data_IF_632845018033
#
_entry.id   IF_632845018033
#
_cell.length_a   1.000
_cell.length_b   1.000
_cell.length_c   1.000
_cell.angle_alpha   90.00
_cell.angle_beta   90.00
_cell.angle_gamma   90.00
#
_symmetry.space_group_name_H-M   'P 1'
#
loop_
_entity.id
_entity.type
_entity.pdbx_description
1 polymer ?
#
# COMPACT_ATOMS: atom_id res chain seq x y z
N UNK A 1 -14.43 12.28 17.94
CA UNK A 1 -14.77 11.45 18.57
C UNK A 1 -13.76 10.20 18.56
N UNK A 2 -14.09 9.21 20.01
CA UNK A 2 -13.22 8.60 20.94
C UNK A 2 -12.65 7.52 19.26
N UNK A 3 -12.81 7.41 18.67
CA UNK A 3 -12.46 6.55 17.53
C UNK A 3 -11.86 7.26 16.46
N UNK A 4 -11.61 8.61 16.27
CA UNK A 4 -10.99 9.26 15.65
C UNK A 4 -9.63 9.54 16.20
N UNK A 5 -9.78 9.56 17.87
CA UNK A 5 -8.36 9.47 18.98
C UNK A 5 -7.77 8.02 18.68
N UNK A 6 -8.46 7.05 18.30
CA UNK A 6 -7.79 5.59 18.04
C UNK A 6 -7.08 5.06 17.11
N UNK A 7 -7.62 6.02 15.80
CA UNK A 7 -7.02 6.15 14.92
C UNK A 7 -5.67 6.82 14.49
N UNK A 8 -5.61 7.97 15.29
CA UNK A 8 -4.58 8.98 15.38
C UNK A 8 -3.33 8.05 16.03
N UNK A 9 -3.54 7.42 17.18
CA UNK A 9 -2.75 6.87 18.12
C UNK A 9 -2.47 5.29 17.61
N UNK A 10 -2.95 5.16 16.52
CA UNK A 10 -2.60 3.55 15.73
C UNK A 10 -1.37 4.20 14.86
N UNK A 11 -1.95 5.20 14.07
CA UNK A 11 -1.50 5.64 13.06
C UNK A 11 0.10 6.09 13.77
N UNK A 12 0.18 7.06 14.88
CA UNK A 12 1.33 7.25 15.28
C UNK A 12 2.26 5.93 16.08
N UNK A 13 1.64 5.03 16.49
CA UNK A 13 2.21 3.97 17.56
C UNK A 13 2.76 3.26 15.59
N UNK A 14 2.13 2.77 14.76
CA UNK A 14 3.01 2.33 13.77
C UNK A 14 3.69 3.17 13.25
N UNK A 15 3.60 4.54 12.85
CA UNK A 15 5.14 5.17 12.52
C UNK A 15 5.90 5.41 13.70
N UNK A 16 5.95 5.16 14.38
CA UNK A 16 7.23 5.35 15.79
C UNK A 16 7.59 4.10 15.91
N UNK A 17 7.04 2.66 15.54
CA UNK A 17 7.34 1.61 16.85
C UNK A 17 7.97 0.41 15.51
N UNK A 18 7.49 0.84 14.23
CA UNK A 18 7.64 -0.05 13.03
C UNK A 18 8.64 0.28 12.21
N UNK A 19 10.22 -0.45 12.68
CA UNK A 19 10.98 -0.06 11.79
C UNK A 19 11.03 -0.87 10.98
N UNK A 20 11.02 0.10 9.80
CA UNK A 20 11.03 -0.75 8.14
C UNK A 20 12.62 -0.51 7.45
N UNK A 21 12.78 -1.33 7.40
CA UNK A 21 14.35 -1.99 6.63
C UNK A 21 14.41 -2.67 5.57
N UNK A 22 15.78 -2.08 4.82
CA UNK A 22 15.67 -3.22 3.02
C UNK A 22 15.99 -4.64 3.60
N UNK A 23 15.95 -5.31 4.37
CA UNK A 23 16.52 -6.68 4.65
C UNK A 23 14.92 -6.92 5.38
N UNK A 24 14.03 -7.90 5.08
CA UNK A 24 12.18 -8.21 4.97
C UNK A 24 13.25 -9.10 6.00
N UNK A 25 13.54 -9.94 6.01
CA UNK A 25 13.76 -10.95 7.24
C UNK A 25 13.84 -10.91 8.73
N UNK A 26 14.69 -9.74 8.67
CA UNK A 26 15.48 -9.39 9.74
C UNK A 26 14.23 -7.97 10.55
N UNK A 27 13.28 -8.04 9.74
CA UNK A 27 12.32 -6.78 10.26
C UNK A 27 11.54 -7.26 11.77
N UNK A 28 10.81 -6.70 12.31
CA UNK A 28 10.16 -7.15 13.42
C UNK A 28 8.86 -6.40 12.61
N UNK A 29 7.81 -7.05 12.54
CA UNK A 29 6.35 -6.68 12.16
C UNK A 29 5.63 -6.82 13.51
N UNK A 30 5.70 -6.48 14.82
CA UNK A 30 5.07 -7.15 15.22
C UNK A 30 3.99 -5.64 15.90
N UNK A 31 4.59 -4.49 16.11
CA UNK A 31 3.68 -3.25 15.64
C UNK A 31 2.33 -3.05 14.54
N UNK A 32 3.41 -3.52 13.75
CA UNK A 32 2.20 -3.60 11.94
C UNK A 32 0.97 -5.03 12.75
N UNK A 33 1.28 -6.06 13.29
CA UNK A 33 0.37 -7.47 13.72
C UNK A 33 -1.06 -6.37 15.15
N UNK A 34 0.03 -5.49 15.90
CA UNK A 34 -1.05 -5.13 16.98
C UNK A 34 -2.39 -4.05 16.27
N UNK A 35 -1.58 -3.26 15.36
CA UNK A 35 -2.31 -2.48 14.57
C UNK A 35 -3.60 -3.38 14.31
N UNK A 36 -3.28 -4.12 13.54
CA UNK A 36 -4.10 -5.31 12.63
C UNK A 36 -5.33 -6.14 13.23
N UNK A 37 -5.01 -6.14 14.47
CA UNK A 37 -5.49 -6.56 15.69
C UNK A 37 -7.11 -6.06 16.19
N UNK A 38 -6.99 -4.63 15.13
CA UNK A 38 -7.91 -3.60 15.20
C UNK A 38 -8.89 -3.77 14.09
N UNK A 39 -8.78 -4.59 13.22
CA UNK A 39 -9.25 -4.48 12.13
C UNK A 39 -11.16 -4.79 12.20
N UNK A 40 -11.23 -5.61 12.96
CA UNK A 40 -12.84 -6.35 13.15
C UNK A 40 -13.34 -4.76 13.78
N UNK A 41 -12.63 -4.02 14.45
CA UNK A 41 -13.84 -2.80 15.08
C UNK A 41 -13.30 -1.47 13.54
N UNK A 42 -12.04 -1.25 13.15
CA UNK A 42 -12.41 0.07 12.49
C UNK A 42 -12.33 0.28 11.05
N UNK A 43 -13.05 -1.39 10.98
CA UNK A 43 -13.71 -1.39 9.18
C UNK A 43 -12.54 -0.42 8.09
N UNK A 44 -12.86 -1.17 7.10
CA UNK A 44 -12.20 -0.97 5.69
C UNK A 44 -11.59 0.68 5.34
N UNK A 45 -12.28 2.00 5.85
CA UNK A 45 -12.30 2.91 5.63
C UNK A 45 -10.69 3.76 6.95
N UNK A 46 -11.74 3.41 8.10
CA UNK A 46 -10.35 4.00 8.97
C UNK A 46 -9.38 3.07 9.23
N UNK A 47 -9.30 1.71 8.91
CA UNK A 47 -7.81 1.25 9.16
C UNK A 47 -6.88 1.75 7.60
N UNK A 48 -7.88 1.74 6.31
CA UNK A 48 -7.15 2.35 5.07
C UNK A 48 -6.33 3.97 5.51
N UNK A 49 -7.03 5.05 6.56
CA UNK A 49 -6.69 6.15 7.17
C UNK A 49 -5.12 5.61 8.21
N UNK A 50 -5.34 4.39 9.14
CA UNK A 50 -4.28 3.83 9.70
C UNK A 50 -3.02 3.72 9.06
N UNK A 51 -3.22 3.21 7.89
CA UNK A 51 -2.36 2.69 6.98
C UNK A 51 -1.50 3.47 6.34
N UNK A 52 -1.93 4.41 5.74
CA UNK A 52 -1.76 5.16 5.01
C UNK A 52 -1.14 6.84 5.48
N UNK A 53 -1.27 6.96 6.68
CA UNK A 53 -0.32 7.81 7.77
C UNK A 53 0.53 7.09 8.39
N UNK A 54 0.45 5.64 9.15
CA UNK A 54 1.32 5.40 9.97
C UNK A 54 2.17 4.47 9.19
N UNK A 55 1.86 3.31 8.23
CA UNK A 55 2.67 2.70 7.46
C UNK A 55 3.37 2.91 6.01
N UNK A 56 2.24 3.72 5.71
CA UNK A 56 2.98 4.11 3.80
C UNK A 56 4.00 5.18 3.67
N UNK A 57 4.19 5.86 5.07
CA UNK A 57 5.43 7.10 4.74
C UNK A 57 6.84 6.09 5.03
N UNK A 58 6.83 5.56 5.95
CA UNK A 58 7.73 5.08 6.59
C UNK A 58 8.14 4.23 5.40
N UNK A 59 7.40 3.81 5.06
CA UNK A 59 7.54 2.03 3.99
C UNK A 59 7.82 2.91 2.59
N UNK A 60 7.26 4.06 2.37
CA UNK A 60 7.62 4.91 1.08
C UNK A 60 9.11 5.67 0.84
N UNK A 61 9.61 6.04 2.25
CA UNK A 61 11.03 6.09 2.65
C UNK A 61 12.20 5.12 2.62
N UNK A 62 11.86 4.14 3.19
CA UNK A 62 12.70 2.80 2.83
C UNK A 62 13.30 2.47 1.45
N UNK A 63 12.00 2.04 0.69
CA UNK A 63 12.13 2.38 -0.86
C UNK A 63 12.99 3.11 -1.32
N UNK A 64 12.80 4.29 -1.53
CA UNK A 64 12.97 5.26 -2.04
C UNK A 64 14.57 5.56 -1.94
N UNK A 65 15.27 5.29 -0.20
CA UNK A 65 16.27 5.00 0.08
C UNK A 65 17.03 3.86 -0.44
N UNK A 66 16.35 2.76 -0.73
CA UNK A 66 17.26 2.13 -1.40
C UNK A 66 17.22 2.09 -3.28
N UNK A 67 15.80 3.11 -3.43
CA UNK A 67 16.27 3.11 -5.10
C UNK A 67 17.16 4.08 -5.30
N UNK A 68 17.53 5.13 -4.49
CA UNK A 68 18.69 5.83 -4.25
C UNK A 68 19.80 5.37 -4.03
N UNK A 69 20.21 4.72 -3.35
CA UNK A 69 21.27 4.06 -3.16
C UNK A 69 22.24 2.98 -4.41
N UNK A 70 23.54 3.68 -4.89
CA UNK A 70 24.09 3.20 -6.14
C UNK A 70 24.43 1.68 -5.37
N UNK A 71 24.53 0.86 -4.97
CA UNK A 71 25.11 -0.03 -3.94
C UNK A 71 23.68 -1.36 -4.13
N UNK A 72 22.44 -0.54 -4.37
CA UNK A 72 21.17 -1.11 -4.47
C UNK A 72 21.18 -2.05 -5.87
N UNK A 73 20.94 -2.88 -5.84
CA UNK A 73 20.26 -3.65 -7.19
C UNK A 73 18.56 -3.23 -7.61
N UNK A 74 18.29 -2.67 -8.53
CA UNK A 74 16.74 -2.98 -8.65
C UNK A 74 15.97 -4.32 -8.53
N UNK A 75 16.61 -5.43 -8.69
CA UNK A 75 15.92 -6.71 -8.66
C UNK A 75 15.34 -6.78 -7.16
N UNK A 76 16.41 -6.42 -6.44
CA UNK A 76 16.38 -6.52 -4.78
C UNK A 76 15.18 -5.49 -4.28
N UNK A 77 14.78 -4.47 -4.46
CA UNK A 77 13.66 -3.22 -4.41
C UNK A 77 12.77 -4.22 -5.15
N UNK A 78 12.22 -4.52 -6.35
CA UNK A 78 11.39 -5.29 -6.54
C UNK A 78 10.98 -6.56 -5.51
N UNK A 79 11.75 -7.38 -5.50
CA UNK A 79 11.54 -8.53 -4.06
C UNK A 79 11.23 -7.89 -3.10
N UNK A 80 11.64 -6.84 -2.62
CA UNK A 80 11.42 -6.42 -1.27
C UNK A 80 9.81 -5.55 -1.21
N UNK A 81 9.24 -4.79 -2.44
CA UNK A 81 8.20 -4.47 -2.57
C UNK A 81 7.64 -6.15 -2.84
N UNK A 82 7.41 -7.15 -3.59
CA UNK A 82 6.72 -7.98 -3.68
C UNK A 82 6.82 -8.78 -2.57
N UNK A 83 7.20 -9.10 -1.87
CA UNK A 83 7.31 -9.57 -0.03
C UNK A 83 6.71 -8.73 0.71
N UNK A 84 6.42 -7.55 0.68
CA UNK A 84 5.20 -6.42 1.11
C UNK A 84 4.19 -6.41 0.59
N UNK A 85 4.20 -6.71 -0.18
CA UNK A 85 2.59 -6.60 -0.62
C UNK A 85 2.00 -8.09 -0.72
N UNK A 86 2.60 -9.12 -0.67
CA UNK A 86 2.39 -10.80 -0.49
C UNK A 86 2.08 -10.38 1.26
N UNK A 87 2.87 -10.11 2.25
CA UNK A 87 2.36 -10.05 3.44
C UNK A 87 1.10 -9.10 3.43
N UNK A 88 0.47 -8.54 2.87
CA UNK A 88 -0.24 -7.21 3.24
C UNK A 88 -1.51 -8.42 2.65
N UNK A 89 -1.95 -8.73 1.41
CA UNK A 89 -2.55 -9.48 1.11
C UNK A 89 -2.61 -10.84 1.76
N UNK A 90 -2.13 -11.71 2.48
CA UNK A 90 -2.04 -12.44 3.71
C UNK A 90 -2.94 -12.15 4.76
N UNK A 91 -2.65 -10.54 5.16
CA UNK A 91 -3.76 -10.29 5.95
C UNK A 91 -5.01 -9.35 5.25
N UNK A 92 -5.47 -9.12 4.17
CA UNK A 92 -6.58 -8.81 3.61
C UNK A 92 -6.21 -7.33 3.76
N UNK A 93 -5.34 -7.07 3.70
CA UNK A 93 -4.83 -5.12 4.02
C UNK A 93 -4.60 -4.57 2.81
N UNK A 94 -4.10 -4.79 1.71
CA UNK A 94 -4.38 -4.65 0.22
C UNK A 94 -5.53 -4.18 -0.35
N UNK A 95 -6.55 -4.51 -0.09
CA UNK A 95 -8.18 -3.79 -0.54
C UNK A 95 -8.56 -2.47 0.10
N UNK A 96 -7.47 -1.65 1.22
CA UNK A 96 -7.60 -0.52 1.55
C UNK A 96 -6.95 0.31 0.96
N UNK A 97 -8.15 0.93 0.31
CA UNK A 97 -7.97 2.36 -0.52
C UNK A 97 -6.26 2.96 -0.08
N UNK A 98 -6.25 3.14 0.96
CA UNK A 98 -5.58 3.86 1.52
C UNK A 98 -3.59 2.81 1.23
N UNK A 99 -3.77 2.01 1.38
CA UNK A 99 -2.57 1.39 0.80
C UNK A 99 -2.81 0.64 -0.84
N UNK A 100 -3.71 1.05 -1.43
CA UNK A 100 -3.51 0.77 -2.97
C UNK A 100 -2.76 2.44 -3.43
N UNK A 101 -3.13 3.31 -2.65
CA UNK A 101 -2.09 4.56 -3.11
C UNK A 101 -1.54 4.47 -2.82
N UNK A 102 -0.60 4.18 -2.03
CA UNK A 102 0.96 4.01 -1.17
C UNK A 102 1.27 3.03 -2.32
N UNK A 103 0.92 2.14 -2.44
CA UNK A 103 1.67 1.05 -3.48
C UNK A 103 1.34 1.51 -5.30
N UNK A 104 0.51 2.32 -5.77
CA UNK A 104 0.29 3.04 -6.74
C UNK A 104 1.59 4.15 -6.52
N UNK A 105 2.06 5.01 -5.76
CA UNK A 105 2.96 5.84 -5.27
C UNK A 105 4.61 5.21 -5.33
N UNK A 106 4.52 4.37 -4.84
CA UNK A 106 6.07 3.28 -4.83
C UNK A 106 5.71 2.77 -6.58
N UNK A 107 4.88 1.73 -6.64
CA UNK A 107 5.45 1.37 -8.60
C UNK A 107 5.35 2.94 -9.31
N UNK A 108 4.99 4.12 -9.52
CA UNK A 108 5.62 5.40 -9.89
C UNK A 108 6.85 5.85 -9.41
N UNK A 109 7.02 5.46 -8.97
CA UNK A 109 8.57 5.44 -8.09
C UNK A 109 9.58 4.62 -8.45
N UNK A 110 9.37 3.60 -8.52
CA UNK A 110 9.63 2.37 -9.40
C UNK A 110 10.07 2.71 -10.75
N UNK A 111 9.07 3.19 -11.44
CA UNK A 111 8.67 3.38 -13.16
C UNK A 111 10.35 4.91 -13.44
N UNK A 112 9.51 5.92 -12.07
CA UNK A 112 10.95 7.39 -12.34
C UNK A 112 12.48 6.92 -12.12
N UNK A 113 12.40 5.69 -11.29
CA UNK A 113 13.47 5.47 -10.93
C UNK A 113 14.57 4.23 -11.84
N UNK A 114 14.13 4.20 -13.26
CA UNK A 114 13.98 3.68 -14.17
C UNK A 114 14.20 4.84 -15.38
N UNK A 115 13.66 5.68 -15.52
CA UNK A 115 13.81 6.66 -16.56
C UNK A 115 14.56 7.93 -16.39
N UNK A 116 14.62 7.95 -14.58
CA UNK A 116 15.93 9.08 -14.23
C UNK A 116 17.16 8.58 -13.83
N UNK A 117 18.08 9.59 -13.52
CA UNK A 117 19.49 9.45 -12.93
C UNK A 117 18.99 9.13 -10.98
N UNK A 118 19.54 8.32 -10.39
CA UNK A 118 19.12 7.49 -9.44
C UNK A 118 19.29 9.02 -8.35
N UNK A 119 20.14 9.62 -8.48
CA UNK A 119 20.39 10.89 -7.88
C UNK A 119 19.72 12.12 -7.88
N UNK A 120 18.71 11.82 -8.55
CA UNK A 120 17.58 12.78 -8.92
C UNK A 120 16.27 11.99 -8.81
N UNK A 121 16.29 11.03 -8.06
CA UNK A 121 14.74 10.18 -8.43
C UNK A 121 13.90 11.30 -6.51
N UNK A 122 12.90 11.49 -6.60
CA UNK A 122 12.33 12.53 -6.10
C UNK A 122 11.00 11.61 -5.35
N UNK A 123 11.03 11.59 -3.95
CA UNK A 123 10.13 11.34 -2.89
C UNK A 123 8.59 11.24 -3.07
N UNK A 124 7.75 10.43 -3.18
CA UNK A 124 6.58 11.12 -3.33
C UNK A 124 5.74 12.10 -2.56
N UNK A 125 4.90 13.01 -2.78
CA UNK A 125 4.40 14.01 -1.90
C UNK A 125 3.31 13.12 -1.04
N UNK A 126 3.85 13.15 0.26
CA UNK A 126 2.64 12.24 1.15
C UNK A 126 1.41 13.11 1.44
N UNK A 127 1.21 14.63 1.58
CA UNK A 127 0.31 15.59 1.60
C UNK A 127 -0.66 15.33 0.25
N UNK A 128 -0.10 15.18 -1.06
CA UNK A 128 -1.01 14.59 -2.00
C UNK A 128 -1.29 13.47 -1.99
N UNK A 129 -0.75 12.30 -1.20
CA UNK A 129 -1.25 11.07 -1.20
C UNK A 129 -2.43 10.75 -0.49
N UNK A 130 -2.41 12.01 1.00
CA UNK A 130 -3.40 11.98 2.15
C UNK A 130 -4.44 12.86 1.29
N UNK A 131 -4.18 14.04 0.33
CA UNK A 131 -5.43 14.64 -0.51
C UNK A 131 -6.41 13.42 -1.24
N UNK A 132 -5.11 13.22 -1.78
CA UNK A 132 -5.82 12.07 -2.87
C UNK A 132 -7.17 11.11 -2.28
N UNK A 133 -6.61 9.92 -1.12
CA UNK A 133 -7.42 9.06 -0.31
C UNK A 133 -8.79 10.22 0.32
N UNK A 134 -8.32 11.51 1.01
CA UNK A 134 -10.02 12.52 0.90
C UNK A 134 -10.77 11.72 0.23
N UNK A 135 -10.36 12.94 -1.31
CA UNK A 135 -11.31 12.98 -2.40
C UNK A 135 -11.91 11.89 -2.84
N UNK A 136 -11.35 10.81 -2.95
CA UNK A 136 -12.07 9.17 -3.34
C UNK A 136 -12.61 8.92 -2.23
N UNK A 137 -12.43 9.32 -0.74
CA UNK A 137 -14.12 9.14 0.16
C UNK A 137 -14.76 9.83 0.24
N UNK A 138 -14.32 10.70 -0.17
CA UNK A 138 -15.90 12.16 -0.32
C UNK A 138 -16.87 11.08 -1.48
N UNK A 139 -16.35 10.98 -2.49
CA UNK A 139 -16.94 10.69 -3.79
C UNK A 139 -17.81 9.47 -3.66
N UNK A 140 -16.93 8.25 -2.37
CA UNK A 140 -17.70 6.92 -2.53
C UNK A 140 -19.00 7.20 -1.51
N UNK A 141 -18.84 8.27 -0.51
CA UNK A 141 -19.93 8.99 0.48
C UNK A 141 -21.14 9.42 0.00
N UNK A 142 -20.40 10.18 -1.55
CA UNK A 142 -22.15 10.71 -1.77
C UNK A 142 -22.88 9.77 -2.61
N UNK A 143 -22.51 8.27 -3.07
CA UNK A 143 -23.02 7.44 -3.84
C UNK A 143 -23.55 6.28 -2.93
N UNK A 144 -24.13 6.59 -2.07
CA UNK A 144 -24.77 5.74 -1.10
C UNK A 144 -26.76 5.78 -1.25
N UNK A 145 -26.95 5.50 -2.34
CA UNK A 145 -28.37 4.75 -2.07
C UNK A 145 -28.51 3.31 -3.54
N UNK A 146 -28.96 2.65 -3.14
CA UNK A 146 -28.90 1.17 -3.86
C UNK A 146 -29.95 1.30 -5.34
N UNK A 147 -29.13 1.04 -6.33
CA UNK A 147 -29.56 0.72 -7.73
C UNK A 147 -28.41 0.42 -8.40
N UNK A 148 -28.18 -1.44 -8.39
CA UNK A 148 -29.24 -2.30 -9.36
C UNK A 148 -27.93 -2.31 -10.70
N UNK A 149 -27.84 -4.08 -10.92
CA UNK A 149 -27.11 -4.73 -11.50
C UNK A 149 -27.33 -4.08 -13.02
N UNK A 150 -26.30 -3.80 -13.39
CA UNK A 150 -26.05 -3.79 -14.61
C UNK A 150 -24.06 -4.38 -15.53
N UNK A 151 -24.73 -5.04 -15.99
CA UNK A 151 -23.89 -6.49 -16.66
C UNK A 151 -22.59 -5.65 -17.61
N UNK A 152 -21.51 -6.18 -17.10
CA UNK A 152 -19.68 -6.84 -18.73
C UNK A 152 -19.50 -5.01 -19.44
N UNK A 153 -18.25 -5.24 -19.49
CA UNK A 153 -17.60 -4.91 -20.57
C UNK A 153 -16.24 -5.34 -20.38
N UNK A 154 -16.34 -6.35 -21.10
CA UNK A 154 -14.29 -6.83 -21.30
C UNK A 154 -13.78 -6.26 -21.58
N UNK A 155 -12.73 -5.81 -20.92
CA UNK A 155 -11.40 -4.93 -20.89
C UNK A 155 -10.16 -5.74 -20.21
N UNK A 156 -8.98 -5.79 -20.95
CA UNK A 156 -7.99 -5.99 -20.24
C UNK A 156 -7.34 -7.30 -19.28
N UNK A 157 -8.13 -7.01 -18.21
CA UNK A 157 -8.13 -7.97 -16.81
C UNK A 157 -8.44 -9.28 -17.34
N UNK A 158 -9.26 -9.71 -18.53
CA UNK A 158 -9.56 -11.12 -18.82
C UNK A 158 -8.20 -11.71 -19.74
N UNK A 159 -7.43 -10.76 -20.01
CA UNK A 159 -6.32 -11.65 -20.30
C UNK A 159 -5.00 -11.90 -19.47
N UNK A 160 -5.28 -10.74 -18.23
CA UNK A 160 -4.26 -11.43 -17.18
C UNK A 160 -4.78 -12.73 -16.09
N UNK A 161 -6.42 -12.84 -16.51
CA UNK A 161 -6.90 -13.45 -15.76
C UNK A 161 -6.80 -15.55 -16.38
N UNK A 162 -6.62 -15.22 -18.27
CA UNK A 162 -5.95 -16.66 -18.84
C UNK A 162 -4.40 -17.24 -18.32
N UNK A 163 -3.77 -15.67 -18.39
CA UNK A 163 -2.28 -15.99 -18.36
C UNK A 163 -2.11 -17.30 -16.78
N UNK A 164 -2.64 -16.85 -15.54
CA UNK A 164 -2.77 -17.16 -14.19
C UNK A 164 -3.18 -18.28 -14.19
N UNK A 165 -3.63 -18.75 -15.31
CA UNK A 165 -5.16 -20.10 -15.20
C UNK A 165 -4.59 -21.00 -15.81
N UNK A 166 -3.25 -21.14 -16.73
CA UNK A 166 -2.56 -22.10 -17.63
C UNK A 166 -1.69 -22.86 -16.65
N UNK A 167 -0.89 -21.19 -15.94
CA UNK A 167 0.08 -22.06 -14.91
C UNK A 167 -0.11 -23.13 -13.76
N UNK A 168 -1.48 -23.16 -13.30
CA UNK A 168 -1.97 -23.46 -12.18
C UNK A 168 -2.70 -25.25 -12.87
N UNK A 169 -2.76 -25.77 -14.09
CA UNK A 169 -2.59 -26.59 -14.94
C UNK A 169 -1.46 -28.20 -15.17
N UNK A 170 -0.28 -27.21 -14.51
CA UNK A 170 0.87 -27.77 -15.08
C UNK A 170 1.96 -28.23 -13.44
N UNK A 171 1.24 -28.15 -12.45
CA UNK A 171 1.87 -29.18 -11.03
C UNK A 171 0.27 -28.97 -10.26
#
# INVERSE_FOLDING_TARGET
MLLEYVVEKLSTYLRQELKITANPRAQDRQPLKDVLQWKPLLGSRMLSKVMLTGFIPNWLEQMHAMLTNPKSNKVEVADWYSKWKSYLETKHVDECEGVQIGFQAALQMMDDALRSDRLSLKMPDLKQLQRKYEADSTIKKSRSKPSRQETSTASFRQIVFIFIAILSSFF
#
